data_IF_675552442803
#
_entry.id   IF_675552442803
#
_cell.length_a   1.000
_cell.length_b   1.000
_cell.length_c   1.000
_cell.angle_alpha   90.00
_cell.angle_beta   90.00
_cell.angle_gamma   90.00
#
_symmetry.space_group_name_H-M   'P 1'
#
loop_
_entity.id
_entity.type
_entity.pdbx_description
1 polymer ?
#
# COMPACT_ATOMS: atom_id res chain seq x y z
N UNK A 1 -10.81 -43.99 21.17
CA UNK A 1 -11.10 -42.73 21.62
C UNK A 1 -10.27 -41.93 20.55
N UNK A 2 -11.37 -41.39 20.02
CA UNK A 2 -11.08 -40.60 18.74
C UNK A 2 -10.29 -39.43 19.37
N UNK A 3 -9.06 -39.31 18.76
CA UNK A 3 -8.56 -37.73 18.84
C UNK A 3 -9.29 -36.92 17.49
N UNK A 4 -9.96 -36.21 17.88
CA UNK A 4 -10.53 -34.93 17.45
C UNK A 4 -9.52 -34.16 16.81
N UNK A 5 -8.54 -34.22 15.84
CA UNK A 5 -8.05 -33.54 15.08
C UNK A 5 -8.21 -32.10 14.82
N UNK A 6 -8.90 -31.11 15.16
CA UNK A 6 -9.44 -29.80 14.59
C UNK A 6 -8.90 -29.66 13.80
N UNK A 7 -8.48 -29.80 12.35
CA UNK A 7 -7.63 -28.97 11.47
C UNK A 7 -7.89 -27.51 11.69
N UNK A 8 -7.26 -27.02 12.32
CA UNK A 8 -7.16 -25.41 11.96
C UNK A 8 -7.53 -24.44 10.80
N UNK A 9 -8.82 -24.59 10.79
CA UNK A 9 -9.34 -23.95 9.63
C UNK A 9 -8.39 -22.67 9.62
N UNK A 10 -7.58 -22.62 8.80
CA UNK A 10 -6.82 -21.50 8.38
C UNK A 10 -7.48 -20.35 7.52
N UNK A 11 -8.73 -20.70 6.87
CA UNK A 11 -9.75 -19.86 6.19
C UNK A 11 -9.86 -19.19 7.46
N UNK A 12 -9.37 -18.11 7.10
CA UNK A 12 -9.88 -16.32 8.01
C UNK A 12 -10.62 -16.55 9.45
N UNK A 13 -9.99 -16.24 10.18
CA UNK A 13 -10.71 -16.40 11.39
C UNK A 13 -11.96 -15.23 11.19
N UNK A 14 -13.64 -16.53 11.19
CA UNK A 14 -14.01 -15.34 10.80
C UNK A 14 -14.17 -13.69 11.55
N UNK A 15 -14.09 -13.74 12.57
CA UNK A 15 -14.38 -12.43 13.11
C UNK A 15 -13.32 -11.32 12.74
N UNK A 16 -12.51 -11.45 12.41
CA UNK A 16 -11.12 -11.09 11.91
C UNK A 16 -11.74 -10.58 10.52
N UNK A 17 -12.23 -10.97 9.68
CA UNK A 17 -12.96 -11.30 8.06
C UNK A 17 -14.04 -10.08 8.09
N UNK A 18 -14.48 -10.06 9.62
CA UNK A 18 -16.26 -9.44 9.72
C UNK A 18 -15.10 -8.22 9.56
N UNK A 19 -14.54 -7.75 10.47
CA UNK A 19 -13.97 -6.74 11.17
C UNK A 19 -13.05 -6.10 10.02
N UNK A 20 -12.35 -6.43 9.08
CA UNK A 20 -11.58 -5.48 7.97
C UNK A 20 -11.88 -6.26 6.62
N UNK A 21 -12.99 -6.48 6.27
CA UNK A 21 -13.61 -7.11 4.96
C UNK A 21 -12.53 -7.49 3.94
N UNK A 22 -11.63 -8.39 4.71
CA UNK A 22 -10.33 -8.96 3.60
C UNK A 22 -10.24 -10.40 4.39
N UNK A 23 -10.25 -11.09 3.65
CA UNK A 23 -9.83 -12.44 3.76
C UNK A 23 -8.65 -13.08 3.06
N UNK A 24 -7.83 -13.63 3.81
CA UNK A 24 -6.89 -14.61 3.29
C UNK A 24 -6.58 -16.24 3.35
N UNK A 25 -7.06 -17.01 2.18
CA UNK A 25 -6.87 -18.66 2.44
C UNK A 25 -5.63 -19.08 1.75
N UNK A 26 -4.79 -20.42 2.42
CA UNK A 26 -3.95 -20.98 1.57
C UNK A 26 -4.70 -22.17 1.25
N UNK A 27 -5.50 -21.95 0.67
CA UNK A 27 -6.64 -23.23 0.13
C UNK A 27 -6.13 -24.02 -1.42
N UNK A 28 -6.06 -23.09 -2.03
CA UNK A 28 -5.11 -23.06 -3.23
C UNK A 28 -4.01 -23.07 -3.68
N UNK A 29 -3.40 -23.46 -2.25
CA UNK A 29 -1.81 -23.92 -2.28
C UNK A 29 -1.57 -25.32 -1.53
N UNK A 30 -2.42 -26.18 -1.20
CA UNK A 30 -2.92 -27.25 -0.61
C UNK A 30 -2.28 -28.79 -1.47
N UNK A 31 -1.92 -29.79 -0.92
CA UNK A 31 -1.75 -30.61 -2.06
C UNK A 31 -3.22 -31.42 -2.47
N UNK A 32 -3.85 -31.40 -1.77
CA UNK A 32 -5.41 -31.95 -2.35
C UNK A 32 -5.97 -31.34 -3.41
N UNK A 33 -5.78 -29.58 -3.96
CA UNK A 33 -6.38 -29.36 -4.79
C UNK A 33 -4.89 -28.42 -5.76
N UNK A 34 -3.74 -28.81 -5.58
CA UNK A 34 -3.06 -28.84 -6.54
C UNK A 34 -2.10 -29.94 -7.10
N UNK A 35 -1.95 -30.98 -6.55
CA UNK A 35 -1.16 -32.33 -6.50
C UNK A 35 0.09 -32.11 -5.63
N UNK A 36 0.89 -33.28 -6.24
CA UNK A 36 2.17 -33.11 -5.00
C UNK A 36 3.05 -32.30 -4.72
N UNK A 37 2.79 -30.86 -5.38
CA UNK A 37 3.34 -29.99 -5.33
C UNK A 37 2.97 -28.92 -4.38
N UNK A 38 1.57 -29.54 -3.63
CA UNK A 38 1.05 -28.67 -3.01
C UNK A 38 1.57 -28.99 -1.55
N UNK A 39 1.32 -28.03 -0.60
CA UNK A 39 1.36 -28.06 1.34
C UNK A 39 0.58 -29.62 1.49
N UNK A 40 1.03 -30.00 2.10
CA UNK A 40 0.51 -31.14 2.51
C UNK A 40 -0.15 -30.99 4.16
N UNK A 41 -0.86 -31.24 4.92
CA UNK A 41 -1.46 -30.63 6.51
C UNK A 41 -0.49 -30.87 7.48
N UNK A 42 0.76 -31.91 7.19
CA UNK A 42 1.55 -32.56 8.04
C UNK A 42 2.86 -31.02 8.10
N UNK A 43 3.04 -30.67 6.81
CA UNK A 43 4.00 -29.61 6.23
C UNK A 43 3.38 -28.16 6.88
N UNK A 44 1.96 -27.82 6.27
CA UNK A 44 1.66 -26.80 7.32
C UNK A 44 1.89 -26.48 8.76
N UNK A 45 0.98 -27.58 9.09
CA UNK A 45 1.16 -27.64 10.70
C UNK A 45 2.71 -27.90 11.16
N UNK A 46 3.68 -27.87 10.53
CA UNK A 46 4.86 -27.68 11.31
C UNK A 46 5.40 -26.57 10.46
N UNK A 47 4.89 -25.70 10.04
CA UNK A 47 5.39 -24.63 9.41
C UNK A 47 4.65 -23.98 10.37
N UNK A 48 3.57 -23.99 10.54
CA UNK A 48 2.94 -23.05 11.74
C UNK A 48 3.33 -22.81 12.94
N UNK A 49 3.45 -24.23 12.94
CA UNK A 49 4.41 -24.34 14.55
C UNK A 49 5.16 -23.80 14.63
N UNK A 50 6.27 -23.42 13.52
CA UNK A 50 7.95 -22.56 13.49
C UNK A 50 7.52 -21.15 13.05
N UNK A 51 6.17 -20.82 12.98
CA UNK A 51 5.95 -19.39 13.27
C UNK A 51 5.55 -18.86 14.44
N UNK A 52 5.10 -19.89 15.35
CA UNK A 52 4.51 -19.30 16.43
C UNK A 52 4.96 -18.58 17.30
N UNK A 53 6.33 -18.66 17.73
CA UNK A 53 7.22 -17.97 18.43
C UNK A 53 7.26 -16.67 17.57
N UNK A 54 7.64 -16.56 16.28
CA UNK A 54 7.76 -14.99 15.52
C UNK A 54 6.84 -14.34 16.03
N UNK A 55 5.06 -15.42 15.74
CA UNK A 55 3.69 -13.99 16.10
C UNK A 55 4.01 -13.83 17.51
N UNK A 56 4.47 -14.42 18.55
CA UNK A 56 4.60 -14.23 20.12
C UNK A 56 5.27 -12.69 19.83
N UNK A 57 6.64 -12.95 19.64
CA UNK A 57 7.11 -11.39 19.15
C UNK A 57 6.79 -10.08 18.67
N UNK A 58 6.12 -10.58 17.80
CA UNK A 58 5.45 -9.58 16.75
C UNK A 58 4.44 -8.90 17.69
N UNK A 59 3.43 -9.85 18.22
CA UNK A 59 2.63 -9.19 19.32
C UNK A 59 3.19 -8.47 20.40
N UNK A 60 4.17 -9.03 21.47
CA UNK A 60 5.07 -8.30 22.14
C UNK A 60 5.72 -6.95 21.88
N UNK A 61 6.05 -6.89 20.68
CA UNK A 61 6.56 -6.05 20.03
C UNK A 61 5.54 -4.39 20.01
N UNK A 62 4.08 -4.75 19.23
CA UNK A 62 3.32 -4.16 19.06
C UNK A 62 2.87 -3.87 20.36
N UNK A 63 2.83 -4.41 21.74
CA UNK A 63 2.01 -4.18 22.92
C UNK A 63 3.04 -3.16 23.47
N UNK A 64 4.83 -3.42 23.52
CA UNK A 64 5.47 -2.53 23.94
C UNK A 64 6.15 -1.52 23.02
N UNK A 65 5.95 -1.03 22.31
CA UNK A 65 5.95 -0.15 21.12
C UNK A 65 7.46 -0.45 20.80
N UNK A 66 7.89 -1.41 20.53
CA UNK A 66 9.52 -1.51 20.67
C UNK A 66 9.49 -1.78 18.48
N UNK A 67 8.12 -1.64 18.12
CA UNK A 67 8.31 -1.37 16.75
C UNK A 67 6.91 -0.97 16.17
N UNK A 68 7.69 0.46 16.10
CA UNK A 68 6.07 1.49 16.08
C UNK A 68 5.33 1.60 14.99
N UNK A 69 6.40 0.42 14.11
CA UNK A 69 5.41 0.78 12.47
C UNK A 69 4.59 -0.12 12.26
N UNK A 70 3.99 -1.41 13.99
CA UNK A 70 3.47 -2.12 14.06
C UNK A 70 1.86 -1.41 14.12
N UNK A 71 1.86 0.02 14.81
CA UNK A 71 0.91 0.79 15.19
C UNK A 71 0.05 1.76 14.26
N UNK A 72 0.96 1.82 13.32
CA UNK A 72 0.37 2.90 12.09
C UNK A 72 -0.85 2.77 11.52
N UNK A 73 -1.45 1.58 11.07
CA UNK A 73 -2.78 1.32 11.20
C UNK A 73 -3.90 2.27 11.63
N UNK A 74 -3.49 2.51 13.15
CA UNK A 74 -4.04 2.65 14.07
C UNK A 74 -3.68 4.12 14.76
N UNK A 75 -2.87 4.56 13.84
CA UNK A 75 -2.30 5.92 13.80
C UNK A 75 -3.17 7.01 13.07
N UNK A 76 -3.85 7.93 14.00
CA UNK A 76 -4.71 8.82 13.62
C UNK A 76 -4.12 10.05 13.23
N UNK A 77 -3.24 10.79 14.22
CA UNK A 77 -2.52 12.20 14.42
C UNK A 77 -1.70 12.69 13.48
N UNK A 78 -1.23 12.11 12.98
CA UNK A 78 -0.55 12.55 11.67
C UNK A 78 -1.74 13.23 10.65
N UNK A 79 -2.64 12.27 10.51
CA UNK A 79 -3.34 12.89 9.23
C UNK A 79 -4.15 14.07 9.80
N UNK A 80 -3.95 14.82 11.28
CA UNK A 80 -4.41 16.54 11.57
C UNK A 80 -3.66 17.18 10.73
N UNK A 81 -2.34 16.98 10.87
CA UNK A 81 -1.23 17.83 9.91
C UNK A 81 -1.29 17.67 8.64
N UNK A 82 -1.97 16.98 8.34
CA UNK A 82 -1.98 16.78 6.73
C UNK A 82 -3.36 17.35 6.01
N UNK A 83 -4.68 17.47 6.78
CA UNK A 83 -5.63 18.15 6.18
C UNK A 83 -5.51 19.96 5.43
N UNK A 84 -4.67 20.41 6.61
CA UNK A 84 -4.52 21.99 5.46
C UNK A 84 -3.21 21.69 4.16
N UNK A 85 -2.56 20.82 4.49
CA UNK A 85 -1.58 20.39 3.54
C UNK A 85 -2.65 20.10 2.21
N UNK A 86 -3.74 19.14 2.32
CA UNK A 86 -4.06 18.72 1.14
C UNK A 86 -5.35 19.59 1.29
N UNK A 87 -5.93 20.35 1.71
CA UNK A 87 -6.88 21.54 1.47
C UNK A 87 -6.25 22.41 0.38
N UNK A 88 -4.88 23.13 0.64
CA UNK A 88 -3.74 23.57 0.05
C UNK A 88 -3.89 23.34 -1.63
N UNK A 89 -3.63 22.38 -1.59
CA UNK A 89 -3.46 21.42 -3.15
C UNK A 89 -4.72 21.05 -3.36
N UNK A 90 -5.87 20.83 -3.16
CA UNK A 90 -6.96 20.87 -3.51
C UNK A 90 -7.45 21.96 -4.50
N UNK A 91 -6.96 23.11 -3.27
CA UNK A 91 -7.66 24.68 -3.75
C UNK A 91 -6.66 25.19 -5.18
N UNK A 92 -5.40 25.15 -5.00
CA UNK A 92 -4.07 25.38 -5.89
C UNK A 92 -4.30 24.82 -6.95
N UNK A 93 -4.52 23.48 -7.40
CA UNK A 93 -3.59 23.10 -8.31
C UNK A 93 -4.69 21.96 -8.92
N UNK A 94 -4.68 22.05 -10.29
CA UNK A 94 -5.86 21.57 -10.95
C UNK A 94 -5.42 19.86 -11.36
N UNK A 95 -3.68 19.68 -11.34
CA UNK A 95 -3.36 18.78 -11.05
C UNK A 95 -2.25 18.49 -10.57
N UNK A 96 -1.83 17.07 -9.66
CA UNK A 96 -1.24 16.53 -8.63
C UNK A 96 -0.04 15.69 -9.43
N UNK A 97 1.14 16.15 -9.33
CA UNK A 97 2.40 14.68 -9.85
C UNK A 97 2.87 14.38 -8.86
N UNK A 98 2.55 12.93 -8.54
CA UNK A 98 3.42 12.26 -7.42
C UNK A 98 4.13 11.24 -7.95
N UNK A 99 5.10 11.60 -7.64
CA UNK A 99 6.97 10.90 -7.96
C UNK A 99 7.47 9.81 -6.70
N UNK A 100 7.56 9.05 -7.33
CA UNK A 100 7.95 7.54 -5.87
C UNK A 100 7.51 6.74 -6.96
N UNK A 101 8.63 5.34 -6.59
CA UNK A 101 8.29 4.19 -6.84
C UNK A 101 8.17 3.19 -6.01
N UNK A 102 7.84 1.72 -6.80
CA UNK A 102 7.14 0.29 -5.93
C UNK A 102 6.67 1.14 -4.12
N UNK A 103 6.61 1.03 -3.00
CA UNK A 103 5.74 1.07 -1.54
C UNK A 103 5.44 2.62 -2.05
N UNK A 104 6.47 3.23 -2.25
CA UNK A 104 6.06 5.11 -2.22
C UNK A 104 4.91 5.25 -2.90
N UNK A 105 4.68 5.10 -4.26
CA UNK A 105 3.65 4.80 -4.69
C UNK A 105 2.44 4.38 -5.12
N UNK A 106 2.41 2.39 -4.64
CA UNK A 106 1.43 2.01 -5.18
C UNK A 106 0.54 1.97 -4.10
N UNK A 107 0.66 2.16 -2.91
CA UNK A 107 -0.40 2.19 -1.70
C UNK A 107 -1.54 3.34 -2.45
N UNK A 108 -0.41 4.75 -2.52
CA UNK A 108 -1.47 5.90 -3.09
C UNK A 108 -2.45 5.77 -4.04
N UNK A 109 -1.72 4.90 -5.03
CA UNK A 109 -2.16 4.62 -6.27
C UNK A 109 -3.55 3.08 -5.84
N UNK A 110 -3.39 2.53 -5.23
CA UNK A 110 -4.49 1.61 -5.13
C UNK A 110 -5.64 2.38 -4.22
N UNK A 111 -5.45 2.69 -3.70
CA UNK A 111 -6.17 4.16 -3.09
C UNK A 111 -7.10 4.96 -3.69
N UNK A 112 -6.52 5.58 -4.30
CA UNK A 112 -6.90 6.25 -5.61
C UNK A 112 -7.99 5.89 -6.65
N UNK A 113 -7.55 4.52 -7.12
CA UNK A 113 -8.17 3.93 -8.12
C UNK A 113 -9.47 3.15 -7.17
N UNK A 114 -9.42 3.04 -5.64
CA UNK A 114 -10.70 2.42 -5.15
C UNK A 114 -11.42 3.56 -5.17
N UNK A 115 -11.62 4.94 -4.92
CA UNK A 115 -11.67 6.22 -4.77
C UNK A 115 -12.40 6.62 -5.84
N UNK A 116 -12.01 6.24 -7.10
CA UNK A 116 -12.23 6.67 -8.28
C UNK A 116 -13.84 5.88 -8.45
N UNK A 117 -14.52 5.31 -7.87
CA UNK A 117 -15.69 4.43 -7.97
C UNK A 117 -16.54 5.16 -7.35
N UNK A 118 -16.25 6.62 -6.71
CA UNK A 118 -17.37 7.66 -6.34
C UNK A 118 -16.81 8.62 -6.84
N UNK A 119 -17.85 8.85 -8.22
CA UNK A 119 -17.37 10.23 -9.16
C UNK A 119 -17.71 11.20 -8.73
N UNK A 120 -18.88 11.84 -7.90
CA UNK A 120 -19.03 13.01 -7.47
C UNK A 120 -18.20 13.76 -6.78
N UNK A 121 -17.62 12.86 -5.99
CA UNK A 121 -16.20 13.56 -4.85
C UNK A 121 -14.70 14.12 -5.89
N UNK A 122 -14.41 13.07 -6.78
CA UNK A 122 -13.68 13.59 -7.65
C UNK A 122 -13.64 14.62 -8.39
N UNK A 123 -14.64 15.10 -8.55
CA UNK A 123 -15.15 16.61 -10.13
C UNK A 123 -14.46 17.62 -9.24
N UNK A 124 -14.36 17.83 -8.30
CA UNK A 124 -13.77 18.81 -7.38
C UNK A 124 -12.22 18.86 -6.61
N UNK A 125 -11.58 17.54 -7.10
CA UNK A 125 -9.93 17.47 -6.88
C UNK A 125 -9.36 17.24 -7.81
N UNK A 126 -7.61 17.93 -7.52
CA UNK A 126 -7.12 17.91 -8.57
C UNK A 126 -7.31 16.27 -9.46
N UNK A 127 -6.66 16.31 -10.38
CA UNK A 127 -5.95 14.90 -11.28
C UNK A 127 -5.15 14.30 -10.50
N UNK A 128 -4.84 13.75 -9.78
CA UNK A 128 -3.53 12.72 -9.75
C UNK A 128 -2.87 11.93 -10.76
N UNK A 129 -1.50 12.33 -11.06
CA UNK A 129 -0.63 11.75 -11.90
C UNK A 129 0.31 10.57 -10.82
N UNK A 130 0.15 9.23 -10.65
CA UNK A 130 0.89 9.05 -10.31
C UNK A 130 2.09 8.10 -10.62
N UNK A 131 3.34 8.25 -10.24
CA UNK A 131 4.28 8.38 -11.37
C UNK A 131 4.74 7.00 -10.76
N UNK A 132 4.91 5.56 -11.27
CA UNK A 132 5.61 4.46 -10.92
C UNK A 132 7.08 3.97 -11.98
N UNK A 133 6.94 4.11 -12.80
CA UNK A 133 7.87 4.24 -13.76
C UNK A 133 9.20 5.17 -14.30
N UNK A 134 10.34 4.84 -15.26
CA UNK A 134 10.73 6.10 -15.60
C UNK A 134 10.79 5.92 -17.28
N UNK A 135 9.48 5.45 -17.65
CA UNK A 135 9.37 5.22 -19.33
C UNK A 135 9.47 6.96 -19.92
N UNK A 136 10.37 6.84 -20.52
CA UNK A 136 10.05 8.16 -21.10
C UNK A 136 9.22 7.98 -22.26
N UNK A 137 8.77 8.11 -22.73
CA UNK A 137 7.16 8.15 -23.71
C UNK A 137 6.31 8.73 -22.65
N UNK A 138 5.69 7.46 -21.91
CA UNK A 138 4.91 8.02 -20.83
C UNK A 138 4.98 9.21 -20.24
N UNK A 139 6.36 9.44 -19.86
CA UNK A 139 7.04 10.96 -19.50
C UNK A 139 6.79 12.02 -20.02
N UNK A 140 7.13 12.48 -21.18
CA UNK A 140 7.09 13.57 -22.04
C UNK A 140 5.85 13.80 -22.16
N UNK A 141 4.91 13.08 -23.19
CA UNK A 141 3.84 12.89 -23.04
C UNK A 141 2.93 13.28 -21.54
N UNK A 142 3.27 12.77 -20.34
CA UNK A 142 2.29 13.26 -19.43
C UNK A 142 3.18 14.98 -19.28
N UNK A 143 4.15 15.20 -19.55
CA UNK A 143 4.85 16.67 -18.78
C UNK A 143 4.56 17.52 -19.67
N UNK A 144 4.18 17.27 -21.10
CA UNK A 144 3.94 18.50 -21.89
C UNK A 144 2.45 18.81 -22.22
N UNK A 145 1.93 18.35 -21.66
CA UNK A 145 0.62 18.36 -21.11
C UNK A 145 -0.15 19.35 -19.85
N UNK A 146 0.80 19.02 -18.54
CA UNK A 146 0.68 19.89 -17.75
C UNK A 146 0.81 21.54 -17.95
N UNK A 147 -0.42 22.03 -17.29
CA UNK A 147 0.12 23.72 -16.78
C UNK A 147 1.09 23.62 -15.40
N UNK A 148 2.39 23.75 -15.71
CA UNK A 148 2.91 23.65 -14.17
C UNK A 148 2.50 24.84 -13.24
N UNK A 149 1.93 26.17 -13.54
CA UNK A 149 1.62 27.37 -12.76
C UNK A 149 0.25 26.74 -12.32
N UNK A 150 -0.24 25.24 -12.26
CA UNK A 150 -1.27 24.52 -11.64
C UNK A 150 -1.27 23.42 -11.19
N UNK A 151 -0.22 22.86 -11.10
CA UNK A 151 0.35 21.76 -10.74
C UNK A 151 1.34 21.61 -9.69
N UNK A 152 0.86 20.73 -8.85
CA UNK A 152 1.57 20.52 -7.32
C UNK A 152 2.64 19.52 -7.34
N UNK A 153 3.55 19.20 -6.87
CA UNK A 153 4.72 18.16 -7.38
C UNK A 153 4.30 17.39 -5.68
N UNK A 154 4.43 16.02 -5.65
CA UNK A 154 4.63 15.19 -3.97
C UNK A 154 6.12 14.29 -4.47
N UNK A 155 6.62 14.39 -3.83
CA UNK A 155 8.07 13.66 -3.77
C UNK A 155 7.93 12.76 -3.12
N UNK A 156 8.13 11.61 -3.43
CA UNK A 156 8.37 10.09 -2.13
C UNK A 156 8.88 9.06 -2.05
N UNK A 157 10.29 9.40 -1.21
CA UNK A 157 11.41 8.50 -1.17
C UNK A 157 11.43 8.27 0.36
N UNK A 158 11.39 7.05 0.67
CA UNK A 158 11.94 6.61 2.17
C UNK A 158 13.47 6.58 2.35
N UNK A 159 14.53 6.37 1.24
CA UNK A 159 15.97 6.52 2.01
C UNK A 159 16.44 8.03 1.07
N UNK A 160 15.51 9.19 0.11
CA UNK A 160 16.00 9.90 -0.57
C UNK A 160 17.04 9.82 -1.34
N UNK A 161 17.35 8.52 -1.88
CA UNK A 161 18.15 8.32 -2.93
C UNK A 161 17.65 7.20 -3.89
N UNK A 162 16.72 7.00 -3.86
CA UNK A 162 16.24 6.24 -4.53
C UNK A 162 16.26 6.58 -6.28
N UNK A 163 16.98 6.10 -7.09
CA UNK A 163 17.41 6.50 -8.13
C UNK A 163 16.59 7.12 -8.89
N UNK A 164 15.26 6.16 -9.38
CA UNK A 164 13.78 6.38 -10.25
C UNK A 164 13.23 7.65 -9.83
N UNK A 165 13.28 7.82 -8.37
CA UNK A 165 12.23 9.10 -7.92
C UNK A 165 13.34 10.26 -8.29
N UNK A 166 14.36 10.53 -7.92
CA UNK A 166 15.17 11.27 -8.31
C UNK A 166 15.30 11.89 -9.51
N UNK A 167 15.33 11.05 -10.77
CA UNK A 167 15.40 11.18 -12.36
C UNK A 167 14.25 11.76 -12.70
N UNK A 168 12.45 11.43 -11.85
CA UNK A 168 11.76 12.17 -12.00
C UNK A 168 11.54 13.88 -11.40
N UNK A 169 11.82 13.27 -10.24
CA UNK A 169 11.93 14.95 -9.82
C UNK A 169 12.87 15.84 -10.00
N UNK A 170 14.24 15.13 -11.11
CA UNK A 170 15.27 16.37 -11.35
C UNK A 170 14.50 16.69 -13.07
N UNK A 171 13.77 15.95 -13.63
CA UNK A 171 13.49 16.65 -14.95
C UNK A 171 12.19 16.73 -14.80
N UNK A 172 11.41 17.29 -13.65
CA UNK A 172 11.22 18.18 -13.91
C UNK A 172 10.68 19.81 -13.08
N UNK A 173 12.30 19.43 -12.40
CA UNK A 173 12.97 20.70 -11.31
C UNK A 173 13.00 21.90 -12.66
N UNK A 174 13.54 21.71 -13.55
CA UNK A 174 13.68 22.90 -14.18
C UNK A 174 12.41 23.79 -15.05
N UNK A 175 11.48 23.21 -14.73
CA UNK A 175 10.52 23.68 -15.27
C UNK A 175 8.95 24.12 -14.62
N UNK A 176 9.40 23.74 -13.09
CA UNK A 176 8.68 24.11 -11.81
C UNK A 176 8.95 25.53 -11.05
N UNK A 177 11.03 25.84 -11.50
CA UNK A 177 11.84 26.95 -11.14
C UNK A 177 11.73 27.82 -12.20
#
# INVERSE_FOLDING_TARGET
>A
MQTDTQATDLDTDPALAHHLGYGQTVRDCRADQIGPRGLDDAVLGDLLGRLSPALKRLRSAHETDTMPFLRLPSARKDLEGLVPIADHYQRRFDDVLILGTGGSSLGSRALYEMADGDSDRIRSAPTLHIITNVDPFVWDRLIRRLDYRRTGIIVISKSGGTTETMMQFLSVLPVVL
#
